data_IF_408865614150
#
_entry.id   IF_408865614150
#
_cell.length_a   1.000
_cell.length_b   1.000
_cell.length_c   1.000
_cell.angle_alpha   90.00
_cell.angle_beta   90.00
_cell.angle_gamma   90.00
#
_symmetry.space_group_name_H-M   'P 1'
#
loop_
_entity.id
_entity.type
_entity.pdbx_description
1 polymer ?
#
# COMPACT_ATOMS: atom_id res chain seq x y z
N UNK A 1 45.68 -40.81 38.06
CA UNK A 1 44.65 -40.84 36.95
C UNK A 1 43.42 -40.80 37.63
N UNK A 2 42.57 -40.94 36.95
CA UNK A 2 41.12 -39.98 37.57
C UNK A 2 40.74 -38.96 39.24
N UNK A 3 40.35 -37.96 38.73
CA UNK A 3 39.11 -37.36 39.04
C UNK A 3 38.22 -35.85 38.53
N UNK A 4 37.74 -36.12 38.43
CA UNK A 4 36.34 -34.62 38.42
C UNK A 4 36.45 -33.60 37.47
N UNK A 5 35.36 -33.93 36.96
CA UNK A 5 34.86 -32.76 35.98
C UNK A 5 34.15 -31.61 37.22
N UNK A 6 33.74 -30.55 36.66
CA UNK A 6 33.01 -29.47 37.13
C UNK A 6 32.71 -28.67 36.43
N UNK A 7 31.26 -28.30 36.31
CA UNK A 7 30.41 -27.32 35.67
C UNK A 7 30.58 -26.19 34.94
N UNK A 8 30.38 -26.13 34.04
CA UNK A 8 29.32 -25.36 33.63
C UNK A 8 29.15 -23.63 33.20
N UNK A 9 29.17 -23.26 32.00
CA UNK A 9 28.35 -22.45 31.79
C UNK A 9 27.65 -22.11 30.36
N UNK A 10 26.32 -21.78 30.34
CA UNK A 10 25.29 -21.81 29.03
C UNK A 10 25.81 -20.02 28.82
N UNK A 11 26.23 -20.11 27.62
CA UNK A 11 26.25 -18.67 27.40
C UNK A 11 25.49 -18.31 26.24
N UNK A 12 24.36 -17.70 26.18
CA UNK A 12 23.34 -17.42 25.04
C UNK A 12 24.23 -17.17 24.15
N UNK A 13 23.90 -17.45 22.86
CA UNK A 13 24.03 -16.92 21.34
C UNK A 13 22.48 -16.06 21.10
N UNK A 14 22.61 -14.41 21.91
CA UNK A 14 21.97 -14.10 22.10
C UNK A 14 22.06 -12.87 20.38
N UNK A 15 21.13 -12.86 19.30
CA UNK A 15 21.28 -12.14 18.01
C UNK A 15 22.27 -11.60 17.41
N UNK A 16 22.93 -12.35 16.80
CA UNK A 16 23.21 -11.98 15.42
C UNK A 16 22.48 -10.55 14.87
N UNK A 17 22.59 -9.39 15.32
CA UNK A 17 22.59 -8.30 14.49
C UNK A 17 22.12 -8.55 12.99
N UNK A 18 20.93 -8.53 13.19
CA UNK A 18 20.18 -7.61 12.03
C UNK A 18 20.22 -6.48 12.29
N UNK A 19 21.45 -5.30 11.70
CA UNK A 19 20.98 -4.19 11.14
C UNK A 19 20.22 -4.38 9.99
N UNK A 20 19.17 -4.15 10.22
CA UNK A 20 18.16 -4.10 9.73
C UNK A 20 18.40 -2.48 8.98
N UNK A 21 19.09 -2.64 7.68
CA UNK A 21 19.27 -1.02 6.50
C UNK A 21 17.79 -0.03 6.91
N UNK A 22 17.73 1.23 7.14
CA UNK A 22 16.81 1.87 7.46
C UNK A 22 15.81 1.57 5.88
N UNK A 23 14.76 1.05 6.09
CA UNK A 23 13.78 1.09 4.77
C UNK A 23 14.09 2.53 4.27
N UNK A 24 13.99 2.68 2.79
CA UNK A 24 13.84 3.79 2.29
C UNK A 24 12.79 4.91 2.87
N UNK A 25 12.83 6.11 3.39
CA UNK A 25 12.49 6.73 3.76
C UNK A 25 11.03 6.71 3.19
N UNK A 26 10.20 6.92 4.08
CA UNK A 26 8.22 7.36 3.77
C UNK A 26 8.08 8.32 3.52
N UNK A 27 8.55 9.32 2.30
CA UNK A 27 7.69 10.44 1.84
C UNK A 27 6.51 10.12 2.11
N UNK A 28 6.22 11.23 3.07
CA UNK A 28 4.49 11.40 3.02
C UNK A 28 4.05 12.18 1.90
N UNK A 29 3.35 11.11 1.22
CA UNK A 29 2.81 11.36 0.45
C UNK A 29 1.31 11.96 -0.16
N UNK A 30 0.25 12.19 1.07
CA UNK A 30 -0.51 13.02 1.84
C UNK A 30 -0.41 13.90 3.12
N UNK A 31 -1.71 14.45 2.51
CA UNK A 31 -1.74 15.90 3.81
C UNK A 31 -3.25 14.70 4.87
N UNK A 32 -2.57 15.26 6.25
CA UNK A 32 -4.05 14.51 7.11
C UNK A 32 -5.45 14.75 6.52
N UNK A 33 -5.70 15.74 5.57
CA UNK A 33 -7.28 16.03 4.86
C UNK A 33 -7.26 14.79 3.90
N UNK A 34 -6.62 14.88 2.73
CA UNK A 34 -6.49 13.58 2.12
C UNK A 34 -6.44 12.53 2.21
N UNK A 35 -5.63 12.49 3.24
CA UNK A 35 -5.63 10.99 3.98
C UNK A 35 -7.39 10.73 4.49
N UNK A 36 -8.09 11.51 5.51
CA UNK A 36 -9.06 11.61 5.69
C UNK A 36 -10.08 11.36 4.98
N UNK A 37 -9.98 12.08 3.37
CA UNK A 37 -10.77 11.84 2.34
C UNK A 37 -10.40 10.85 1.36
N UNK A 38 -9.77 10.31 1.17
CA UNK A 38 -9.18 8.76 0.59
C UNK A 38 -9.64 7.54 1.43
N UNK A 39 -9.49 7.70 3.00
CA UNK A 39 -10.34 6.76 3.86
C UNK A 39 -11.96 6.74 3.80
N UNK A 40 -12.64 7.66 3.47
CA UNK A 40 -13.95 7.96 3.53
C UNK A 40 -14.71 7.69 2.10
N UNK A 41 -13.32 7.86 0.73
CA UNK A 41 -13.86 7.51 -0.42
C UNK A 41 -13.66 5.69 -0.62
N UNK A 42 -12.77 5.15 0.38
CA UNK A 42 -12.79 3.46 0.69
C UNK A 42 -13.54 2.84 1.03
N UNK A 43 -14.28 3.67 2.37
CA UNK A 43 -15.46 3.14 2.98
C UNK A 43 -16.39 2.74 2.11
N UNK A 44 -17.09 4.12 1.51
CA UNK A 44 -18.01 4.02 0.37
C UNK A 44 -17.98 2.91 -0.55
N UNK A 45 -16.34 2.77 -0.86
CA UNK A 45 -16.28 1.47 -1.66
C UNK A 45 -16.73 0.47 -1.18
N UNK A 46 -15.96 0.05 -0.11
CA UNK A 46 -16.53 -1.20 1.02
C UNK A 46 -17.71 -1.67 0.96
N UNK A 47 -18.56 -0.38 0.97
CA UNK A 47 -20.31 -0.58 1.50
C UNK A 47 -20.81 -0.78 -0.05
N UNK A 48 -20.15 -0.52 -1.12
CA UNK A 48 -20.97 -1.08 -2.86
C UNK A 48 -20.59 -2.27 -2.82
N UNK A 49 -19.19 -2.51 -2.37
CA UNK A 49 -18.97 -4.21 -2.36
C UNK A 49 -19.38 -4.96 -1.61
N UNK A 50 -19.94 -4.70 -0.27
CA UNK A 50 -20.68 -5.33 0.62
C UNK A 50 -22.04 -5.70 -0.39
N UNK A 51 -22.63 -4.34 -0.63
CA UNK A 51 -23.85 -4.06 -1.61
C UNK A 51 -24.06 -5.38 -2.93
N UNK A 52 -23.13 -5.46 -3.35
CA UNK A 52 -22.41 -6.67 -4.62
C UNK A 52 -22.64 -8.06 -3.93
N UNK A 53 -21.96 -8.30 -2.51
CA UNK A 53 -22.53 -9.83 -2.35
C UNK A 53 -23.69 -9.91 -1.65
N UNK A 54 -23.90 -8.82 -1.43
CA UNK A 54 -25.59 -9.41 -0.65
C UNK A 54 -26.50 -9.68 -2.24
N UNK A 55 -26.09 -8.97 -3.35
CA UNK A 55 -27.15 -9.31 -4.49
C UNK A 55 -26.96 -10.61 -5.14
N UNK A 56 -25.67 -11.17 -5.27
CA UNK A 56 -25.10 -12.51 -5.29
C UNK A 56 -25.68 -13.00 -4.49
N UNK A 57 -25.45 -12.87 -3.29
CA UNK A 57 -26.32 -14.40 -2.15
C UNK A 57 -28.07 -14.52 -2.32
N UNK A 58 -28.52 -13.16 -3.20
CA UNK A 58 -30.15 -13.13 -2.88
C UNK A 58 -29.85 -13.58 -4.53
N UNK A 59 -29.17 -14.08 -5.44
CA UNK A 59 -29.36 -14.54 -6.78
C UNK A 59 -30.01 -13.47 -7.34
N UNK A 60 -29.64 -12.20 -7.78
CA UNK A 60 -30.01 -11.62 -8.35
C UNK A 60 -29.33 -11.73 -10.28
N UNK A 61 -30.18 -10.80 -10.73
CA UNK A 61 -29.88 -11.18 -12.64
C UNK A 61 -28.01 -10.61 -12.91
N UNK A 62 -27.48 -11.02 -13.56
CA UNK A 62 -26.18 -11.14 -13.83
C UNK A 62 -25.93 -9.35 -14.47
N UNK A 63 -27.24 -8.97 -15.29
CA UNK A 63 -26.76 -7.28 -15.43
C UNK A 63 -26.33 -6.14 -14.97
N UNK A 64 -27.17 -6.81 -13.72
CA UNK A 64 -27.32 -6.05 -12.38
C UNK A 64 -26.21 -6.38 -11.90
N UNK A 65 -25.73 -7.02 -11.52
CA UNK A 65 -24.26 -7.49 -10.61
C UNK A 65 -22.69 -6.97 -11.73
N UNK A 66 -23.26 -7.57 -12.89
CA UNK A 66 -21.96 -6.47 -13.71
C UNK A 66 -21.69 -4.98 -13.67
N UNK A 67 -23.01 -4.60 -13.75
CA UNK A 67 -23.30 -2.96 -13.72
C UNK A 67 -22.84 -2.52 -12.35
N UNK A 68 -23.22 -3.47 -11.33
CA UNK A 68 -22.88 -2.47 -9.56
C UNK A 68 -21.24 -2.95 -9.80
N UNK A 69 -20.46 -4.15 -10.04
CA UNK A 69 -19.22 -4.90 -10.29
C UNK A 69 -18.43 -3.71 -11.21
N UNK A 70 -18.93 -3.05 -12.28
CA UNK A 70 -18.29 -1.99 -13.14
C UNK A 70 -17.92 -0.92 -12.02
N UNK A 71 -19.30 -0.30 -11.34
CA UNK A 71 -19.43 0.60 -10.73
C UNK A 71 -17.87 0.91 -9.38
N UNK A 72 -18.12 -0.05 -9.01
CA UNK A 72 -17.29 -0.61 -7.76
C UNK A 72 -15.35 -0.15 -8.58
N UNK A 73 -15.55 -0.72 -9.56
CA UNK A 73 -14.27 -0.54 -10.72
C UNK A 73 -14.21 1.01 -10.93
N UNK A 74 -14.80 1.26 -11.57
CA UNK A 74 -14.78 2.80 -11.81
C UNK A 74 -14.69 3.44 -10.39
N UNK A 75 -15.16 3.55 -9.30
CA UNK A 75 -14.84 4.15 -7.91
C UNK A 75 -13.57 4.08 -7.11
N UNK A 76 -12.87 2.66 -7.38
CA UNK A 76 -11.64 1.82 -7.11
C UNK A 76 -10.53 2.96 -8.05
N UNK A 77 -10.95 3.01 -9.29
CA UNK A 77 -9.99 3.69 -10.35
C UNK A 77 -9.77 5.22 -10.10
N UNK A 78 -10.73 5.93 -9.49
CA UNK A 78 -11.13 7.50 -9.20
C UNK A 78 -10.02 7.82 -7.88
N UNK A 79 -10.12 6.32 -7.13
CA UNK A 79 -9.57 6.73 -5.78
C UNK A 79 -8.00 6.57 -5.98
N UNK A 80 -7.48 5.65 -7.00
CA UNK A 80 -5.89 5.29 -7.71
C UNK A 80 -5.72 6.64 -8.27
N UNK A 81 -6.56 7.41 -9.08
CA UNK A 81 -6.08 8.63 -9.56
C UNK A 81 -5.81 9.88 -8.47
N UNK A 82 -6.48 9.92 -7.64
CA UNK A 82 -6.65 10.71 -6.86
C UNK A 82 -5.24 10.07 -5.72
N UNK A 83 -5.19 8.93 -5.48
CA UNK A 83 -3.53 9.17 -5.03
C UNK A 83 -2.27 9.09 -5.36
N UNK A 84 -2.26 8.79 -6.79
CA UNK A 84 -1.55 9.19 -7.77
C UNK A 84 -1.11 10.35 -8.27
N UNK A 85 -2.29 11.48 -8.39
CA UNK A 85 -2.19 12.64 -8.57
C UNK A 85 -1.52 13.06 -7.07
N UNK A 86 -1.34 12.79 -5.63
CA UNK A 86 -1.13 13.68 -4.23
C UNK A 86 0.25 12.92 -4.58
N UNK A 87 0.73 11.81 -4.90
CA UNK A 87 1.93 11.26 -5.08
C UNK A 87 3.06 12.20 -6.05
N UNK A 88 2.43 12.29 -6.83
CA UNK A 88 3.08 12.92 -8.48
C UNK A 88 3.38 14.19 -7.73
N UNK A 89 2.56 15.21 -6.81
CA UNK A 89 2.51 16.77 -6.60
C UNK A 89 4.43 16.32 -5.23
N UNK A 90 4.01 15.51 -4.41
CA UNK A 90 4.75 15.35 -3.69
C UNK A 90 6.30 15.37 -4.16
N UNK A 91 5.99 14.30 -4.89
CA UNK A 91 7.41 13.78 -5.78
C UNK A 91 7.94 14.88 -6.60
N UNK A 92 7.34 15.90 -7.00
CA UNK A 92 7.87 17.15 -8.35
C UNK A 92 8.30 17.69 -7.35
N UNK A 93 7.74 17.97 -6.01
CA UNK A 93 7.90 18.94 -4.95
C UNK A 93 9.38 19.00 -4.74
N UNK A 94 9.37 17.35 -4.17
CA UNK A 94 10.88 16.66 -3.99
C UNK A 94 11.86 16.91 -4.76
N UNK A 95 11.65 16.68 -6.22
CA UNK A 95 12.52 16.58 -7.27
C UNK A 95 12.62 18.04 -7.05
N UNK A 96 12.27 19.24 -7.40
CA UNK A 96 12.85 20.36 -7.30
C UNK A 96 14.14 21.15 -6.39
N UNK A 97 13.59 20.38 -5.05
CA UNK A 97 14.57 20.76 -3.90
C UNK A 97 15.56 19.96 -3.98
N UNK A 98 15.88 18.88 -4.59
CA UNK A 98 16.94 17.97 -4.45
C UNK A 98 17.63 17.66 -5.81
N UNK A 99 19.03 17.38 -5.77
CA UNK A 99 19.48 16.49 -7.12
C UNK A 99 19.32 15.24 -7.01
N UNK A 100 18.79 14.42 -6.30
CA UNK A 100 18.67 13.19 -6.21
C UNK A 100 17.06 12.93 -6.79
N UNK A 101 16.82 13.44 -8.23
CA UNK A 101 15.41 13.46 -8.88
C UNK A 101 15.10 12.12 -9.63
N UNK A 102 16.31 10.96 -9.41
CA UNK A 102 15.88 9.63 -10.22
C UNK A 102 14.88 8.62 -9.57
N UNK A 103 15.77 9.10 -8.09
CA UNK A 103 14.90 7.96 -6.88
C UNK A 103 13.05 8.13 -7.23
N UNK A 104 12.66 9.24 -7.41
CA UNK A 104 11.17 9.80 -6.77
C UNK A 104 10.56 9.35 -7.98
N UNK A 105 11.38 10.00 -9.27
CA UNK A 105 10.80 9.34 -10.72
C UNK A 105 10.62 7.72 -11.29
N UNK A 106 11.46 7.31 -10.29
CA UNK A 106 11.26 5.80 -10.74
C UNK A 106 9.74 5.22 -10.06
N UNK A 107 9.68 5.95 -8.14
CA UNK A 107 8.69 5.23 -7.66
C UNK A 107 7.15 5.75 -8.18
N UNK A 108 7.32 7.19 -9.33
CA UNK A 108 6.68 7.57 -9.55
C UNK A 108 5.90 6.70 -11.14
N UNK A 109 6.98 6.10 -11.97
CA UNK A 109 6.94 4.66 -13.19
C UNK A 109 6.48 3.78 -12.68
N UNK A 110 6.55 3.57 -11.41
CA UNK A 110 5.68 1.74 -10.99
C UNK A 110 4.94 2.24 -10.56
N UNK A 111 4.37 3.01 -9.81
CA UNK A 111 3.06 3.30 -9.81
C UNK A 111 2.05 3.79 -10.56
N UNK A 112 2.42 4.63 -12.06
CA UNK A 112 1.67 4.29 -13.22
C UNK A 112 1.80 3.39 -13.66
N UNK A 113 2.68 2.14 -13.98
CA UNK A 113 2.92 0.82 -14.71
C UNK A 113 1.20 0.43 -14.23
N UNK A 114 1.42 0.31 -12.38
CA UNK A 114 0.45 -0.47 -12.04
C UNK A 114 -1.44 -0.17 -12.20
N UNK A 115 -1.29 1.30 -12.43
CA UNK A 115 -2.78 2.47 -12.77
C UNK A 115 -2.66 2.05 -14.20
N UNK A 116 -1.85 1.84 -14.83
CA UNK A 116 -2.11 1.68 -16.50
C UNK A 116 -2.08 0.50 -17.03
N UNK A 117 -1.94 -0.42 -16.35
CA UNK A 117 -1.96 -1.60 -16.79
C UNK A 117 -3.71 -2.20 -16.58
N UNK A 118 -3.79 -2.54 -17.90
CA UNK A 118 -5.29 -2.62 -19.02
C UNK A 118 -5.51 -4.43 -18.17
N UNK A 119 -6.35 -4.35 -17.13
CA UNK A 119 -7.12 -5.93 -17.45
C UNK A 119 -8.63 -5.95 -17.72
#
# INVERSE_FOLDING_TARGET
>A
MAKRSSKVSRGSVRGALLRSAPAPQVQVYLTPEQERALDARLARIEGHLAAVRRMLAEHQDCNSLLVQLAAVKAALNQAIITLLESHMDACIIACAMDEDSRAALEGLKEAMAIVLRKT
#
